data_IF_698355498676
#
_entry.id   IF_698355498676
#
_cell.length_a   1.000
_cell.length_b   1.000
_cell.length_c   1.000
_cell.angle_alpha   90.00
_cell.angle_beta   90.00
_cell.angle_gamma   90.00
#
_symmetry.space_group_name_H-M   'P 1'
#
loop_
_entity.id
_entity.type
_entity.pdbx_description
1 polymer ?
#
# COMPACT_ATOMS: atom_id res chain seq x y z
N UNK A 1 2.74 -25.70 1.43
CA UNK A 1 3.89 -24.81 1.11
C UNK A 1 5.22 -25.71 1.46
N UNK A 2 6.07 -26.56 0.60
CA UNK A 2 7.50 -27.42 1.08
C UNK A 2 8.25 -26.31 1.81
N UNK A 3 8.90 -26.72 2.82
CA UNK A 3 10.02 -25.90 3.53
C UNK A 3 11.01 -25.52 2.40
N UNK A 4 11.54 -23.76 2.35
CA UNK A 4 12.27 -23.79 1.47
C UNK A 4 13.86 -24.21 2.20
N UNK A 5 14.52 -25.10 1.46
CA UNK A 5 15.77 -25.28 1.83
C UNK A 5 16.88 -24.59 0.99
N UNK A 6 17.51 -23.72 1.68
CA UNK A 6 18.63 -23.04 1.10
C UNK A 6 19.72 -23.77 0.61
N UNK A 7 20.12 -23.13 -0.64
CA UNK A 7 20.77 -23.51 -1.52
C UNK A 7 22.59 -22.53 -1.35
N UNK A 8 22.56 -21.40 -1.20
CA UNK A 8 23.56 -20.48 -0.94
C UNK A 8 23.47 -20.03 0.58
N UNK A 9 24.24 -19.78 1.07
CA UNK A 9 25.19 -18.91 2.39
C UNK A 9 24.07 -17.90 2.67
N UNK A 10 23.54 -17.19 1.76
CA UNK A 10 23.46 -16.11 1.92
C UNK A 10 22.00 -16.15 1.42
N UNK A 11 21.07 -15.40 1.86
CA UNK A 11 19.49 -15.52 1.30
C UNK A 11 19.52 -13.34 1.25
N UNK A 12 18.59 -13.24 -0.02
CA UNK A 12 18.53 -12.02 -0.41
C UNK A 12 16.89 -11.62 -0.67
N UNK A 13 16.47 -11.17 0.43
CA UNK A 13 15.16 -10.93 0.27
C UNK A 13 14.57 -8.87 -0.73
N UNK A 14 14.02 -9.37 -1.47
CA UNK A 14 14.51 -8.06 -2.48
C UNK A 14 12.42 -7.79 -2.44
N UNK A 15 12.46 -6.70 -2.12
CA UNK A 15 11.17 -5.47 -2.24
C UNK A 15 11.10 -5.20 -3.82
N UNK A 16 9.94 -5.24 -4.08
CA UNK A 16 9.59 -4.92 -5.46
C UNK A 16 9.18 -3.49 -6.03
N UNK A 17 8.89 -3.31 -4.90
CA UNK A 17 7.76 -1.37 -5.08
C UNK A 17 9.01 -0.44 -4.39
N UNK A 18 9.45 0.39 -4.81
CA UNK A 18 10.58 1.19 -4.69
C UNK A 18 11.96 0.76 -4.72
N UNK A 19 12.36 -0.49 -5.02
CA UNK A 19 13.94 -0.95 -5.13
C UNK A 19 13.66 -1.86 -6.53
N UNK A 20 13.08 -2.36 -6.76
CA UNK A 20 13.14 -2.99 -8.41
C UNK A 20 12.37 -2.41 -9.38
N UNK A 21 11.33 -1.64 -8.95
CA UNK A 21 10.39 -0.53 -9.77
C UNK A 21 10.48 1.11 -9.55
N UNK A 22 10.02 1.32 -9.71
CA UNK A 22 9.74 2.96 -9.72
C UNK A 22 8.23 3.22 -9.72
N UNK A 23 7.51 2.21 -8.68
CA UNK A 23 5.82 2.32 -9.17
C UNK A 23 5.33 3.06 -7.48
N UNK A 24 6.33 3.02 -6.20
CA UNK A 24 5.64 4.19 -4.92
C UNK A 24 4.90 4.59 -5.34
N UNK A 25 5.37 5.71 -6.02
CA UNK A 25 5.09 7.64 -6.84
C UNK A 25 3.68 7.05 -7.09
N UNK A 26 3.72 6.36 -7.91
CA UNK A 26 2.51 6.28 -9.16
C UNK A 26 1.65 6.04 -8.47
N UNK A 27 2.19 4.85 -7.73
CA UNK A 27 0.64 4.04 -7.32
C UNK A 27 -0.07 4.74 -6.44
N UNK A 28 0.91 5.69 -5.27
CA UNK A 28 0.25 6.61 -4.72
C UNK A 28 -0.75 7.63 -4.98
N UNK A 29 0.28 8.63 -5.59
CA UNK A 29 -0.35 9.58 -6.56
C UNK A 29 -1.93 9.66 -7.20
N UNK A 30 -0.93 8.23 -7.80
CA UNK A 30 -2.37 8.17 -9.13
C UNK A 30 -3.80 7.23 -8.69
N UNK A 31 -3.22 6.07 -7.39
CA UNK A 31 -4.15 5.29 -7.02
C UNK A 31 -4.75 5.44 -5.36
N UNK A 32 -3.64 5.12 -4.66
CA UNK A 32 -4.32 5.25 -3.28
C UNK A 32 -4.98 6.79 -2.62
N UNK A 33 -4.01 7.78 -3.25
CA UNK A 33 -4.90 9.38 -2.91
C UNK A 33 -6.05 9.83 -3.66
N UNK A 34 -6.07 9.46 -5.08
CA UNK A 34 -7.58 9.99 -5.35
C UNK A 34 -8.88 8.96 -4.71
N UNK A 35 -8.14 7.64 -4.44
CA UNK A 35 -9.39 6.56 -3.67
C UNK A 35 -9.56 7.02 -2.30
N UNK A 36 -8.63 7.28 -1.57
CA UNK A 36 -8.70 7.72 -0.43
C UNK A 36 -9.61 9.76 -0.21
N UNK A 37 -9.44 10.49 -1.15
CA UNK A 37 -10.71 11.33 -1.00
C UNK A 37 -11.81 11.49 -1.57
N UNK A 38 -11.95 10.50 -2.85
CA UNK A 38 -13.32 9.67 -3.08
C UNK A 38 -14.33 9.34 -2.32
N UNK A 39 -13.12 8.22 -1.21
CA UNK A 39 -14.62 7.38 -0.33
C UNK A 39 -14.35 8.18 1.06
N UNK A 40 -13.81 8.95 1.29
CA UNK A 40 -13.49 9.94 2.88
C UNK A 40 -14.13 10.95 2.21
N UNK A 41 -14.90 11.87 0.94
CA UNK A 41 -16.09 12.90 1.02
C UNK A 41 -14.62 14.49 1.24
N UNK A 42 -13.46 14.36 0.56
CA UNK A 42 -12.05 15.21 1.25
C UNK A 42 -12.23 16.46 -0.21
N UNK A 43 -12.81 16.43 -0.79
CA UNK A 43 -12.74 17.15 -1.99
C UNK A 43 -12.25 18.58 -1.94
N UNK A 44 -13.29 19.48 -1.13
CA UNK A 44 -13.11 20.17 -0.61
C UNK A 44 -11.74 20.72 -0.28
N UNK A 45 -11.11 19.35 0.14
CA UNK A 45 -9.58 19.96 1.26
C UNK A 45 -8.60 18.81 0.54
N UNK A 46 -8.93 18.56 -1.00
CA UNK A 46 -8.38 17.24 -1.85
C UNK A 46 -6.56 17.62 -1.39
N UNK A 47 -6.15 18.95 -1.49
CA UNK A 47 -4.59 19.42 -1.32
C UNK A 47 -3.73 19.17 -0.56
N UNK A 48 -5.15 19.44 1.06
CA UNK A 48 -4.36 18.87 2.41
C UNK A 48 -4.56 17.16 2.55
N UNK A 49 -5.29 16.48 1.60
CA UNK A 49 -5.62 15.15 2.05
C UNK A 49 -4.41 14.40 1.08
N UNK A 50 -3.90 15.24 0.35
CA UNK A 50 -2.93 14.37 -1.14
C UNK A 50 -1.63 14.83 -0.05
N UNK A 51 -1.16 15.81 0.92
CA UNK A 51 -0.29 16.27 1.45
C UNK A 51 -0.04 15.17 2.82
N UNK A 52 -1.27 14.77 3.67
CA UNK A 52 -1.44 13.92 4.34
C UNK A 52 -1.62 12.97 4.03
N UNK A 53 -1.77 11.92 2.89
CA UNK A 53 -1.27 10.87 2.57
C UNK A 53 -0.23 10.78 1.66
N UNK A 54 0.67 11.34 1.19
CA UNK A 54 2.03 11.29 0.78
C UNK A 54 3.18 11.57 1.79
N UNK A 55 3.00 12.55 3.15
CA UNK A 55 3.55 12.27 4.04
C UNK A 55 3.80 11.09 4.74
N UNK A 56 2.54 10.62 5.19
CA UNK A 56 2.37 8.63 5.73
C UNK A 56 2.76 7.91 4.98
N UNK A 57 3.02 8.04 3.65
CA UNK A 57 3.32 6.97 2.65
C UNK A 57 4.39 7.08 1.88
N UNK A 58 5.11 8.09 1.79
CA UNK A 58 6.19 8.37 0.79
C UNK A 58 7.43 8.93 1.84
N UNK A 59 6.59 10.00 2.63
CA UNK A 59 7.66 11.18 2.64
C UNK A 59 8.36 11.08 4.29
N UNK A 60 7.46 10.38 5.22
CA UNK A 60 8.00 9.57 6.38
C UNK A 60 8.30 8.53 7.29
N UNK A 61 8.74 8.42 8.16
CA UNK A 61 8.97 6.92 9.15
C UNK A 61 7.67 5.66 8.98
N UNK A 62 6.68 6.29 8.50
CA UNK A 62 5.80 5.43 8.30
C UNK A 62 5.56 4.86 6.56
N UNK A 63 6.49 5.61 5.83
CA UNK A 63 6.70 4.78 4.37
C UNK A 63 6.88 3.26 4.31
N UNK A 64 5.82 2.81 3.20
CA UNK A 64 5.46 1.25 2.98
C UNK A 64 4.60 0.74 4.61
N UNK A 65 4.17 1.48 5.41
CA UNK A 65 3.46 0.75 6.15
C UNK A 65 2.40 0.37 5.31
N UNK A 66 1.45 -1.13 6.11
CA UNK A 66 0.57 -0.95 5.96
C UNK A 66 -0.74 -0.15 5.09
N UNK A 67 -1.82 -0.44 4.01
CA UNK A 67 -2.35 0.11 3.63
C UNK A 67 -3.41 0.69 4.44
N UNK A 68 -4.56 -0.07 5.44
CA UNK A 68 -4.76 -0.03 6.42
C UNK A 68 -4.74 1.26 7.78
N UNK A 69 -3.15 0.93 8.09
CA UNK A 69 -2.24 1.72 9.19
C UNK A 69 -2.30 3.14 8.43
N UNK A 70 -1.47 3.04 7.17
CA UNK A 70 -1.90 4.30 6.41
C UNK A 70 -2.75 5.02 6.40
N UNK A 71 -3.68 4.58 6.02
CA UNK A 71 -5.27 5.70 6.33
C UNK A 71 -5.49 6.33 7.22
N UNK A 72 -5.99 5.08 8.86
CA UNK A 72 -6.00 5.86 9.85
C UNK A 72 -5.00 7.20 10.20
N UNK A 73 -3.78 6.85 9.78
CA UNK A 73 -2.46 7.74 10.23
C UNK A 73 -2.71 9.15 9.34
N UNK A 74 -2.88 8.80 7.80
CA UNK A 74 -3.56 10.31 7.40
C UNK A 74 -4.86 10.85 7.42
N UNK A 75 -6.10 10.34 7.73
CA UNK A 75 -6.92 10.34 8.30
C UNK A 75 -6.43 11.33 9.81
N UNK A 76 -6.00 10.97 10.63
CA UNK A 76 -5.38 11.72 11.84
C UNK A 76 -4.95 12.56 11.64
N UNK A 77 -3.77 12.65 10.97
CA UNK A 77 -2.98 13.78 10.21
C UNK A 77 -4.21 15.12 10.00
N UNK A 78 -4.60 15.08 8.73
CA UNK A 78 -5.64 15.43 8.04
C UNK A 78 -6.44 15.88 9.77
N UNK A 79 -7.32 15.48 10.37
CA UNK A 79 -8.14 16.08 11.59
C UNK A 79 -7.14 17.02 11.73
N UNK A 80 -6.01 17.10 12.34
CA UNK A 80 -5.49 18.14 12.69
C UNK A 80 -4.95 19.19 12.18
N UNK A 81 -5.59 19.40 10.73
CA UNK A 81 -5.13 20.46 10.32
C UNK A 81 -6.16 21.77 10.09
N UNK A 82 -5.60 22.62 10.93
CA UNK A 82 -6.18 24.22 10.80
C UNK A 82 -6.51 24.53 9.87
N UNK A 83 -6.23 23.99 8.47
CA UNK A 83 -6.67 24.61 6.98
C UNK A 83 -8.22 23.85 6.96
N UNK A 84 -8.13 22.72 7.08
CA UNK A 84 -8.78 21.57 7.11
C UNK A 84 -10.64 22.31 7.57
N UNK A 85 -10.31 22.19 9.18
CA UNK A 85 -11.12 23.02 10.40
C UNK A 85 -11.93 24.47 9.65
N UNK A 86 -10.50 25.28 9.19
CA UNK A 86 -11.18 26.65 8.51
C UNK A 86 -11.86 26.18 7.08
N UNK A 87 -12.12 25.53 6.32
CA UNK A 87 -12.59 25.50 5.40
C UNK A 87 -14.16 24.66 5.44
N UNK A 88 -14.48 24.56 6.74
CA UNK A 88 -16.03 24.02 6.91
C UNK A 88 -15.60 22.35 7.02
N UNK A 89 -14.69 21.80 6.92
CA UNK A 89 -14.70 20.12 6.77
C UNK A 89 -14.25 19.67 8.31
N UNK A 90 -15.15 18.42 8.56
CA UNK A 90 -14.46 17.36 9.74
C UNK A 90 -13.70 16.60 9.11
N UNK A 91 -13.17 15.85 9.73
CA UNK A 91 -12.46 14.35 9.36
C UNK A 91 -12.88 13.42 10.44
N UNK A 92 -13.49 12.52 10.40
CA UNK A 92 -13.76 11.47 11.40
C UNK A 92 -12.55 10.66 11.04
N UNK A 93 -11.91 10.37 12.50
CA UNK A 93 -11.46 8.83 12.55
C UNK A 93 -11.89 8.22 13.17
N UNK A 94 -12.06 6.55 12.26
CA UNK A 94 -13.01 5.65 12.92
C UNK A 94 -12.29 5.03 13.92
N UNK A 95 -12.91 5.09 15.16
CA UNK A 95 -12.50 3.93 16.41
C UNK A 95 -12.28 2.94 16.25
N UNK A 96 -13.51 2.18 14.83
CA UNK A 96 -13.73 1.01 15.09
C UNK A 96 -12.22 0.21 14.01
N UNK A 97 -12.07 1.00 13.23
CA UNK A 97 -10.84 0.34 12.49
C UNK A 97 -9.44 0.75 13.48
N UNK A 98 -9.24 1.47 13.97
CA UNK A 98 -8.08 1.75 14.94
C UNK A 98 -8.18 0.19 16.06
N UNK A 99 -9.56 -0.18 16.29
CA UNK A 99 -9.46 -1.35 17.09
C UNK A 99 -9.43 -2.28 16.25
N UNK A 100 -9.67 -2.78 15.14
CA UNK A 100 -9.51 -3.56 14.54
C UNK A 100 -7.91 -4.00 13.91
N UNK A 101 -7.28 -2.85 13.64
CA UNK A 101 -5.63 -2.28 13.30
C UNK A 101 -4.98 -3.24 14.50
N UNK A 102 -5.80 -2.89 15.97
CA UNK A 102 -4.94 -3.79 16.85
C UNK A 102 -5.06 -5.11 17.43
N UNK A 103 -6.77 -5.31 17.30
CA UNK A 103 -7.19 -7.22 17.28
C UNK A 103 -6.83 -8.02 16.17
N UNK A 104 -6.55 -7.64 14.95
CA UNK A 104 -6.82 -8.60 13.96
C UNK A 104 -5.42 -9.12 13.90
N UNK A 105 -5.32 -10.73 13.36
CA UNK A 105 -4.08 -11.29 13.45
C UNK A 105 -3.47 -11.33 11.88
N UNK A 106 -4.26 -10.19 10.78
CA UNK A 106 -3.64 -10.02 9.77
C UNK A 106 -4.31 -8.95 9.25
N UNK A 107 -3.68 -8.14 8.45
CA UNK A 107 -4.28 -6.46 8.01
C UNK A 107 -4.75 -6.35 6.24
N UNK A 108 -5.45 -7.95 6.03
CA UNK A 108 -5.44 -7.47 4.11
C UNK A 108 -7.07 -7.20 4.48
N UNK A 109 -6.83 -7.28 2.85
CA UNK A 109 -8.57 -7.41 2.43
C UNK A 109 -9.64 -8.63 2.88
N UNK A 110 -8.94 -9.88 2.82
CA UNK A 110 -9.87 -10.73 3.53
C UNK A 110 -9.99 -10.87 5.08
N UNK A 111 -9.25 -10.68 5.90
CA UNK A 111 -9.24 -10.68 7.58
C UNK A 111 -10.18 -8.99 7.82
N UNK A 112 -10.28 -7.96 6.91
CA UNK A 112 -11.43 -6.87 7.16
C UNK A 112 -12.77 -7.74 6.93
N UNK A 113 -12.78 -8.08 5.49
CA UNK A 113 -13.94 -8.75 5.19
C UNK A 113 -14.56 -10.00 6.17
N UNK A 114 -13.49 -10.49 6.46
CA UNK A 114 -14.47 -11.42 7.70
C UNK A 114 -14.77 -10.83 8.88
N UNK A 115 -14.12 -10.14 9.06
CA UNK A 115 -14.28 -9.44 10.35
C UNK A 115 -15.60 -8.36 10.31
N UNK A 116 -15.74 -8.07 9.30
CA UNK A 116 -17.23 -7.38 8.33
C UNK A 116 -18.46 -8.15 9.13
N UNK A 117 -17.94 -9.16 7.95
CA UNK A 117 -19.26 -10.83 8.00
C UNK A 117 -19.48 -11.22 9.50
N UNK A 118 -18.99 -11.11 11.09
CA UNK A 118 -18.82 -11.05 12.16
C UNK A 118 -19.53 -10.06 12.89
N UNK A 119 -19.15 -8.51 12.32
CA UNK A 119 -19.82 -7.55 13.22
C UNK A 119 -19.46 -6.39 11.83
N UNK A 120 -20.71 -6.02 11.65
CA UNK A 120 -20.82 -5.11 10.53
C UNK A 120 -21.25 -3.71 10.87
N UNK A 121 -19.64 -2.91 10.18
CA UNK A 121 -19.11 -1.87 11.02
C UNK A 121 -19.08 -0.67 9.61
N UNK A 122 -19.86 0.44 9.56
CA UNK A 122 -19.69 1.12 8.08
C UNK A 122 -18.48 1.81 7.68
N UNK A 123 -17.67 2.03 9.07
CA UNK A 123 -16.44 2.98 8.58
C UNK A 123 -15.52 1.49 8.22
N UNK A 124 -15.35 0.22 8.79
CA UNK A 124 -14.95 -1.02 8.10
C UNK A 124 -15.69 -1.22 6.52
N UNK A 125 -16.83 -1.21 6.66
CA UNK A 125 -17.62 -1.27 5.03
C UNK A 125 -16.35 -0.30 4.21
N UNK A 126 -16.44 1.07 4.33
CA UNK A 126 -15.95 2.06 3.96
C UNK A 126 -14.40 1.59 3.44
N UNK A 127 -13.41 1.46 4.67
CA UNK A 127 -12.48 1.01 4.36
C UNK A 127 -12.32 -0.57 3.72
N UNK A 128 -13.02 -1.34 3.40
CA UNK A 128 -13.02 -2.13 2.77
C UNK A 128 -13.20 -1.96 0.86
N UNK A 129 -14.51 -0.96 1.02
CA UNK A 129 -14.61 -0.97 -0.48
C UNK A 129 -13.34 0.36 -0.89
N UNK A 130 -12.81 1.10 -0.08
CA UNK A 130 -11.57 1.60 -0.09
C UNK A 130 -10.74 1.34 -0.78
N UNK A 131 -9.90 0.13 0.04
CA UNK A 131 -9.09 -0.81 -0.51
C UNK A 131 -9.18 -1.90 -1.77
N UNK A 132 -10.58 -1.56 -1.80
CA UNK A 132 -10.83 -2.85 -3.73
C UNK A 132 -10.79 -2.00 -4.68
N UNK A 133 -10.89 -0.42 -4.00
CA UNK A 133 -11.13 0.05 -5.60
C UNK A 133 -9.84 1.05 -5.74
N UNK A 134 -8.82 0.69 -5.06
CA UNK A 134 -7.02 0.77 -5.20
C UNK A 134 -6.76 -0.19 -5.64
N UNK A 135 -6.92 -1.58 -5.15
CA UNK A 135 -6.51 -2.57 -6.00
C UNK A 135 -7.12 -2.15 -7.75
N UNK A 136 -8.47 -2.32 -7.81
CA UNK A 136 -9.16 -1.84 -9.66
C UNK A 136 -8.06 -0.94 -10.03
N UNK A 137 -7.63 0.82 -9.35
CA UNK A 137 -6.99 1.76 -9.73
C UNK A 137 -5.58 0.86 -10.57
N UNK A 138 -5.23 0.58 -9.32
CA UNK A 138 -3.58 -0.11 -9.52
C UNK A 138 -3.90 -0.78 -10.82
N UNK A 139 -4.45 -1.92 -10.95
CA UNK A 139 -4.64 -2.56 -11.79
C UNK A 139 -4.88 -2.29 -13.53
N UNK A 140 -5.83 -0.88 -13.32
CA UNK A 140 -5.61 0.00 -14.62
C UNK A 140 -4.32 0.62 -15.05
N UNK A 141 -4.01 1.53 -14.03
CA UNK A 141 -3.26 2.69 -14.28
C UNK A 141 -1.75 2.26 -13.69
N UNK A 142 -0.85 1.02 -13.41
CA UNK A 142 0.20 1.11 -13.30
C UNK A 142 0.86 -0.47 -14.27
N UNK A 143 1.12 0.51 -15.24
CA UNK A 143 2.22 -0.74 -16.51
C UNK A 143 3.07 -0.19 -16.86
N UNK A 144 3.84 -0.64 -17.39
CA UNK A 144 4.99 -0.19 -18.24
C UNK A 144 6.12 0.51 -18.03
N UNK A 145 5.95 0.14 -16.14
CA UNK A 145 7.04 0.81 -15.62
C UNK A 145 8.19 -0.10 -15.40
N UNK A 146 9.27 0.46 -16.08
CA UNK A 146 10.88 -0.31 -16.33
C UNK A 146 11.29 -0.14 -14.77
N UNK A 147 12.27 -1.08 -14.33
CA UNK A 147 12.59 -1.04 -13.18
C UNK A 147 14.34 -0.06 -13.31
N UNK A 148 14.17 -0.08 -11.90
CA UNK A 148 15.47 1.06 -11.81
C UNK A 148 16.76 0.23 -12.54
N UNK A 149 17.23 1.64 -13.07
CA UNK A 149 18.33 1.04 -14.02
C UNK A 149 19.53 0.23 -13.69
N UNK A 150 19.77 -0.33 -12.30
CA UNK A 150 20.77 -0.99 -11.71
C UNK A 150 20.28 -2.34 -11.19
N UNK A 151 19.00 -2.13 -11.42
CA UNK A 151 17.82 -3.30 -10.47
C UNK A 151 18.27 -4.73 -10.93
N UNK A 152 18.46 -4.79 -12.80
CA UNK A 152 18.82 -5.96 -13.49
C UNK A 152 20.08 -6.45 -13.04
N UNK A 153 21.35 -5.59 -13.32
CA UNK A 153 22.93 -5.93 -13.27
C UNK A 153 22.80 -6.51 -12.13
N UNK A 154 21.94 -6.00 -10.95
CA UNK A 154 22.09 -6.77 -8.89
C UNK A 154 21.21 -7.83 -8.72
N UNK A 155 20.26 -8.23 -9.50
CA UNK A 155 19.83 -9.31 -9.67
C UNK A 155 20.48 -10.73 -10.69
N UNK A 156 21.46 -9.97 -11.50
CA UNK A 156 21.90 -10.58 -11.98
C UNK A 156 23.82 -11.06 -11.88
N UNK A 157 23.92 -10.41 -10.88
CA UNK A 157 24.96 -10.19 -9.96
C UNK A 157 25.37 -11.60 -8.79
N UNK A 158 23.83 -11.77 -8.17
CA UNK A 158 23.61 -12.59 -7.01
C UNK A 158 23.15 -13.91 -7.27
N UNK A 159 22.32 -13.67 -8.65
CA UNK A 159 22.60 -15.45 -9.12
C UNK A 159 23.40 -16.22 -9.36
N UNK A 160 23.40 -17.34 -8.29
CA UNK A 160 24.16 -18.59 -8.27
C UNK A 160 25.18 -18.30 -6.82
N UNK A 161 25.40 -17.16 -6.30
CA UNK A 161 25.79 -16.67 -4.86
C UNK A 161 24.77 -16.49 -4.16
N UNK A 162 23.17 -16.25 -3.93
CA UNK A 162 22.56 -16.07 -2.92
C UNK A 162 21.33 -16.92 -3.57
N UNK A 163 20.59 -17.31 -2.36
CA UNK A 163 18.92 -17.69 -2.31
C UNK A 163 18.18 -16.03 -2.71
N UNK A 164 17.24 -16.00 -3.46
CA UNK A 164 16.54 -14.98 -3.85
C UNK A 164 15.17 -15.11 -3.80
N UNK A 165 14.37 -14.56 -2.66
CA UNK A 165 13.26 -14.10 -2.88
C UNK A 165 12.71 -12.65 -2.93
N UNK A 166 11.42 -12.29 -3.59
CA UNK A 166 10.49 -11.52 -3.79
C UNK A 166 9.82 -11.29 -2.06
N UNK A 167 10.02 -10.68 -1.55
CA UNK A 167 9.62 -9.74 -0.28
C UNK A 167 8.45 -8.87 -0.51
N UNK A 168 7.14 -8.78 -0.62
CA UNK A 168 6.24 -6.96 -0.87
C UNK A 168 5.08 -7.59 -0.30
N UNK A 169 4.51 -6.56 0.28
CA UNK A 169 3.02 -6.21 0.46
C UNK A 169 2.05 -6.17 -0.35
N UNK A 170 3.09 -6.11 -1.51
CA UNK A 170 1.83 -6.19 -3.12
C UNK A 170 1.25 -7.69 -3.08
N UNK A 171 -0.23 -7.86 -3.58
CA UNK A 171 -0.54 -8.78 -4.24
C UNK A 171 0.04 -9.74 -4.96
N UNK A 172 -0.10 -10.85 -4.38
CA UNK A 172 1.39 -12.22 -5.64
C UNK A 172 0.93 -12.30 -6.89
N UNK A 173 -0.65 -11.82 -7.55
CA UNK A 173 -1.06 -11.64 -9.06
C UNK A 173 -0.13 -10.05 -9.50
N UNK A 174 -0.10 -9.14 -9.06
CA UNK A 174 0.10 -8.25 -9.23
C UNK A 174 1.77 -8.02 -9.82
N UNK A 175 2.74 -8.73 -8.89
CA UNK A 175 4.02 -8.91 -8.49
C UNK A 175 4.49 -9.48 -9.52
N UNK A 176 3.13 -11.12 -9.99
CA UNK A 176 4.03 -11.55 -11.41
C UNK A 176 3.87 -11.41 -12.73
N UNK A 177 3.00 -10.14 -12.77
CA UNK A 177 2.61 -9.44 -13.79
C UNK A 177 3.61 -8.34 -14.09
N UNK A 178 4.46 -8.05 -12.95
CA UNK A 178 5.11 -6.87 -13.26
C UNK A 178 6.63 -7.29 -13.57
N UNK A 179 7.43 -8.26 -13.04
CA UNK A 179 8.20 -9.25 -12.78
C UNK A 179 8.32 -9.97 -14.34
N UNK A 180 7.10 -10.49 -14.75
CA UNK A 180 7.06 -11.27 -16.38
C UNK A 180 7.17 -9.90 -17.39
N UNK A 181 6.16 -8.71 -17.50
CA UNK A 181 6.31 -7.87 -18.18
C UNK A 181 7.85 -7.54 -18.56
N UNK A 182 9.01 -7.63 -17.31
CA UNK A 182 10.22 -7.13 -17.76
C UNK A 182 10.99 -7.92 -17.76
N UNK A 183 10.57 -9.54 -17.56
CA UNK A 183 11.49 -10.39 -18.23
C UNK A 183 12.71 -10.80 -16.64
N UNK A 184 12.37 -10.55 -15.53
CA UNK A 184 12.87 -10.63 -14.54
C UNK A 184 12.40 -12.03 -13.68
N UNK A 185 11.48 -12.46 -14.27
CA UNK A 185 10.78 -13.70 -13.41
C UNK A 185 11.10 -15.17 -13.24
#
# INVERSE_FOLDING_TARGET
>A
MGAFKPQHEFLVAIDSDGCVFDTMDLKHKECFIPQFIRHYGLQAVANYARQAAEFVNLYSKNRGCNRFIGLLLQLSLLAERPEVSARGVTVEVPASLALWLRQAKSLGEPALAEALATNPDPALERALAWSRDVNVAVAQMVTGVPPFPWARRCLESLRGRADMIVCSATPTATLKSEWHEHGLA
#
